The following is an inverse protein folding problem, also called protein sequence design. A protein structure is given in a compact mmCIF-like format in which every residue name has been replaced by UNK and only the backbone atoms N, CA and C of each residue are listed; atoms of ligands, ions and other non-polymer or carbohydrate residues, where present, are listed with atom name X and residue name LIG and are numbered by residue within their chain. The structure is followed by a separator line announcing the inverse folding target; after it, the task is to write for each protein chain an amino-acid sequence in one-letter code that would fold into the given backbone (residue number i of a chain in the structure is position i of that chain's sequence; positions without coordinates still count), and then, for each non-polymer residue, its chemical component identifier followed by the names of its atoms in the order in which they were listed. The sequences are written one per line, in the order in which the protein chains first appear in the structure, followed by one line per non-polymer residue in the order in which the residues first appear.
data_IF_621240221339
#
_entry.id   IF_621240221339
#
_cell.length_a   1.000
_cell.length_b   1.000
_cell.length_c   1.000
_cell.angle_alpha   90.00
_cell.angle_beta   90.00
_cell.angle_gamma   90.00
#
_symmetry.space_group_name_H-M   'P 1'
#
loop_
_entity.id
_entity.type
_entity.pdbx_description
1 polymer ?
#
# COMPACT_ATOMS: atom_id res chain seq x y z
N UNK A 1 9.53 1.13 5.87
CA UNK A 1 8.14 1.20 5.50
C UNK A 1 7.48 0.56 7.15
N UNK A 2 6.58 1.47 7.05
CA UNK A 2 5.68 0.81 8.28
C UNK A 2 4.77 -0.33 7.81
N UNK A 3 4.39 -1.04 9.70
CA UNK A 3 3.21 -2.29 9.21
C UNK A 3 2.03 -2.05 8.59
N UNK A 4 1.82 -0.53 9.10
CA UNK A 4 0.54 -0.14 7.87
C UNK A 4 0.41 -0.58 6.85
N UNK A 5 1.73 -0.67 5.95
CA UNK A 5 1.67 -0.71 4.53
C UNK A 5 1.52 -2.38 4.03
N UNK A 6 2.36 -3.38 5.24
CA UNK A 6 2.06 -4.42 5.11
C UNK A 6 0.42 -4.98 5.10
N UNK A 7 -0.22 -4.09 6.21
CA UNK A 7 -1.51 -4.96 6.60
C UNK A 7 -2.61 -4.31 5.25
N UNK A 8 -2.69 -3.14 4.78
CA UNK A 8 -2.98 -2.06 3.58
C UNK A 8 -2.96 -3.17 2.54
N UNK A 9 -1.57 -3.97 2.09
CA UNK A 9 -1.44 -4.97 0.87
C UNK A 9 -2.45 -6.23 1.33
N UNK A 10 -2.28 -6.70 2.45
CA UNK A 10 -3.17 -8.12 2.53
C UNK A 10 -4.03 -7.82 2.46
N UNK A 11 -4.85 -6.63 3.31
CA UNK A 11 -6.32 -6.52 3.22
C UNK A 11 -6.76 -5.98 2.31
N UNK A 12 -6.04 -5.27 0.90
CA UNK A 12 -6.70 -5.12 -0.40
C UNK A 12 -6.28 -6.64 -1.39
N UNK A 13 -5.74 -7.43 -1.13
CA UNK A 13 -4.63 -8.33 -1.86
C UNK A 13 -6.14 -9.26 -1.32
N UNK A 14 -7.21 -9.35 0.01
CA UNK A 14 -8.10 -10.14 0.60
C UNK A 14 -9.30 -10.15 -0.63
N UNK A 15 -9.31 -8.37 -0.59
CA UNK A 15 -10.78 -8.24 -1.00
C UNK A 15 -10.67 -8.36 -2.64
N UNK A 16 -9.88 -9.22 -3.17
CA UNK A 16 -9.26 -9.19 -4.79
C UNK A 16 -10.35 -10.70 -4.76
N UNK A 17 -10.59 -11.13 -3.79
CA UNK A 17 -11.19 -12.86 -4.00
C UNK A 17 -12.36 -12.79 -4.09
N UNK A 18 -12.75 -11.65 -3.51
CA UNK A 18 -14.33 -11.36 -2.84
C UNK A 18 -15.38 -11.03 -4.52
N UNK A 19 -16.35 -11.36 -4.51
CA UNK A 19 -17.46 -11.57 -5.21
C UNK A 19 -17.70 -10.25 -5.52
N UNK A 20 -17.86 -9.48 -6.92
CA UNK A 20 -18.25 -8.06 -7.10
C UNK A 20 -19.17 -7.28 -6.23
N UNK A 21 -19.36 -6.31 -5.20
CA UNK A 21 -20.06 -5.95 -4.81
C UNK A 21 -20.28 -6.07 -2.96
N UNK A 22 -19.57 -7.30 -2.33
CA UNK A 22 -18.91 -7.65 -1.36
C UNK A 22 -18.18 -6.97 -0.95
N UNK A 23 -18.70 -6.27 0.36
CA UNK A 23 -17.93 -5.48 1.25
C UNK A 23 -17.36 -5.95 2.89
N UNK A 24 -16.04 -5.84 3.17
CA UNK A 24 -15.72 -6.61 4.46
C UNK A 24 -15.71 -5.12 5.82
N UNK A 25 -15.88 -5.52 7.12
CA UNK A 25 -15.84 -4.47 7.48
C UNK A 25 -14.36 -4.46 7.90
N UNK A 26 -13.97 -3.88 9.07
CA UNK A 26 -12.87 -3.46 9.38
C UNK A 26 -12.54 -4.52 10.65
N UNK A 27 -13.43 -4.39 11.21
CA UNK A 27 -13.59 -5.46 12.31
C UNK A 27 -12.86 -7.05 12.05
N UNK A 28 -13.72 -7.22 10.66
CA UNK A 28 -13.27 -8.75 10.36
C UNK A 28 -12.31 -8.81 9.28
N UNK A 29 -11.45 -7.81 8.81
CA UNK A 29 -10.53 -7.35 8.27
C UNK A 29 -9.39 -7.88 8.90
N UNK A 30 -9.55 -7.11 10.61
CA UNK A 30 -9.04 -7.08 11.94
C UNK A 30 -8.62 -8.38 12.36
N UNK A 31 -9.84 -9.17 12.91
CA UNK A 31 -9.86 -9.97 12.95
C UNK A 31 -9.52 -11.43 12.20
N UNK A 32 -9.03 -11.36 11.11
CA UNK A 32 -8.62 -12.27 10.43
C UNK A 32 -7.10 -12.08 10.43
N UNK A 33 -6.25 -11.18 10.85
CA UNK A 33 -4.93 -11.57 11.01
C UNK A 33 -4.72 -11.07 12.72
N UNK A 34 -5.69 -11.01 13.20
CA UNK A 34 -5.76 -10.66 15.16
C UNK A 34 -5.15 -9.39 14.81
N UNK A 35 -5.19 -8.57 14.55
CA UNK A 35 -4.64 -7.05 14.39
C UNK A 35 -6.03 -5.83 14.92
N UNK A 36 -5.11 -4.90 15.83
CA UNK A 36 -6.13 -3.71 16.34
C UNK A 36 -7.12 -3.44 15.29
N UNK A 37 -8.30 -3.41 15.34
CA UNK A 37 -9.10 -2.62 14.34
C UNK A 37 -9.01 -1.30 14.41
N UNK A 38 -8.86 -0.81 15.48
CA UNK A 38 -9.07 0.79 15.43
C UNK A 38 -7.41 1.31 14.27
N UNK A 39 -6.94 0.46 14.46
CA UNK A 39 -5.34 0.76 13.73
C UNK A 39 -5.37 0.52 12.06
N UNK A 40 -6.30 -0.42 12.08
CA UNK A 40 -6.17 -1.17 10.57
C UNK A 40 -7.10 -0.23 9.91
N UNK A 41 -8.63 0.38 10.73
CA UNK A 41 -9.98 1.16 10.06
C UNK A 41 -8.36 2.65 9.47
N UNK A 42 -7.90 3.12 10.17
CA UNK A 42 -6.79 4.47 9.98
C UNK A 42 -6.29 3.69 8.72
N UNK A 43 -5.74 2.71 8.14
CA UNK A 43 -5.32 2.73 6.88
C UNK A 43 -6.34 2.19 5.78
N UNK A 44 -7.47 1.72 6.29
CA UNK A 44 -8.52 1.38 5.17
C UNK A 44 -8.81 2.91 4.74
N UNK A 45 -8.93 3.67 5.74
CA UNK A 45 -9.53 5.09 5.46
C UNK A 45 -8.16 5.74 5.19
N UNK A 46 -7.02 5.98 4.92
CA UNK A 46 -6.02 6.16 4.01
C UNK A 46 -6.51 5.57 2.25
N UNK A 47 -6.33 4.37 2.13
CA UNK A 47 -6.99 3.47 1.46
C UNK A 47 -8.17 4.63 0.60
N UNK A 48 -9.27 4.91 1.29
CA UNK A 48 -10.39 5.43 0.57
C UNK A 48 -10.03 7.06 0.23
N UNK A 49 -9.41 7.63 0.95
CA UNK A 49 -8.89 8.88 0.14
C UNK A 49 -8.24 8.89 -0.72
N UNK A 50 -7.46 7.81 -0.84
CA UNK A 50 -6.82 7.55 -1.97
C UNK A 50 -7.42 6.82 -3.04
N UNK A 51 -8.84 6.67 -3.41
CA UNK A 51 -9.55 6.31 -3.61
C UNK A 51 -9.38 4.92 -4.41
N UNK A 52 -8.35 3.85 -3.37
CA UNK A 52 -8.17 2.61 -4.09
C UNK A 52 -9.57 1.77 -3.24
N UNK A 53 -9.72 2.09 -2.42
CA UNK A 53 -11.22 1.47 -1.31
C UNK A 53 -12.20 2.39 -1.47
N UNK A 54 -13.49 1.56 -1.08
CA UNK A 54 -14.48 2.68 -1.18
C UNK A 54 -15.25 1.61 -0.07
N UNK A 55 -15.87 2.79 1.08
CA UNK A 55 -16.40 2.36 2.39
C UNK A 55 -17.92 2.74 2.13
N UNK A 56 -18.83 1.44 2.47
CA UNK A 56 -20.11 1.77 2.95
C UNK A 56 -20.35 1.33 4.41
N UNK A 57 -21.45 2.71 4.38
CA UNK A 57 -21.64 2.87 6.09
C UNK A 57 -22.44 1.73 6.53
N UNK A 58 -22.84 1.20 7.77
CA UNK A 58 -24.20 0.45 8.34
C UNK A 58 -23.16 -0.97 8.76
N UNK A 59 -24.25 -1.64 8.95
CA UNK A 59 -24.47 -3.00 9.55
C UNK A 59 -24.00 -4.06 8.62
N UNK A 60 -24.03 -3.85 7.23
CA UNK A 60 -23.62 -4.57 6.49
C UNK A 60 -22.86 -3.96 5.45
N UNK A 61 -22.13 -3.27 5.91
CA UNK A 61 -21.28 -2.18 5.48
C UNK A 61 -19.52 -2.52 5.08
N UNK A 62 -18.94 -1.48 4.92
CA UNK A 62 -17.50 -2.49 5.31
C UNK A 62 -16.43 -1.36 3.73
N UNK A 63 -15.73 -2.53 3.83
CA UNK A 63 -14.32 -1.61 2.36
C UNK A 63 -14.45 -2.60 1.48
N UNK A 64 -14.65 -2.32 0.05
CA UNK A 64 -14.29 -2.73 -0.93
C UNK A 64 -13.20 -2.42 -1.81
N UNK A 65 -12.95 -2.98 -2.86
CA UNK A 65 -11.98 -2.26 -4.01
C UNK A 65 -12.91 -1.30 -4.74
N UNK A 66 -12.08 0.14 -4.81
CA UNK A 66 -12.92 0.73 -5.72
C UNK A 66 -12.21 0.68 -7.30
N UNK A 67 -11.52 0.51 -7.81
CA UNK A 67 -10.91 -0.25 -8.86
C UNK A 67 -10.38 -1.29 -9.27
N UNK A 68 -10.63 -1.83 -10.40
CA UNK A 68 -10.01 -3.45 -10.50
C UNK A 68 -8.94 -3.16 -10.16
N UNK A 69 -8.27 -4.60 -9.56
CA UNK A 69 -6.90 -4.98 -9.10
C UNK A 69 -5.90 -4.93 -9.88
N UNK A 70 -6.07 -4.80 -11.67
CA UNK A 70 -5.34 -4.99 -12.48
C UNK A 70 -5.00 -3.27 -12.75
N UNK A 71 -5.82 -1.97 -12.12
CA UNK A 71 -5.45 -0.91 -11.83
C UNK A 71 -5.07 -0.47 -10.42
N UNK A 72 -4.59 -1.15 -9.57
CA UNK A 72 -4.45 -1.13 -8.08
C UNK A 72 -2.42 -1.38 -8.62
N UNK A 73 -1.67 -0.60 -8.09
CA UNK A 73 -0.31 -0.61 -8.14
C UNK A 73 0.42 -1.18 -6.78
N UNK A 74 1.20 -1.75 -6.24
CA UNK A 74 1.79 -2.18 -5.22
C UNK A 74 2.50 -0.59 -4.46
N UNK A 75 2.82 0.10 -5.37
CA UNK A 75 3.24 1.98 -5.07
C UNK A 75 2.13 2.63 -4.98
N UNK A 76 0.85 2.34 -5.33
CA UNK A 76 -0.22 3.12 -5.01
C UNK A 76 -0.63 2.74 -3.72
N UNK A 77 -0.81 1.64 -2.93
CA UNK A 77 -0.86 1.35 -1.55
C UNK A 77 0.03 1.86 -0.76
N UNK A 78 1.41 1.80 -1.25
CA UNK A 78 2.41 2.48 -0.24
C UNK A 78 2.45 3.59 -0.55
N UNK A 79 2.22 4.29 -1.77
CA UNK A 79 1.98 5.67 -1.05
C UNK A 79 0.87 6.22 -0.64
N UNK A 80 -0.52 5.71 -0.72
CA UNK A 80 -1.45 6.08 -0.02
C UNK A 80 -1.15 6.51 1.90
N UNK A 81 -0.58 4.78 2.12
CA UNK A 81 0.14 4.64 3.42
C UNK A 81 1.03 5.68 4.29
N UNK A 82 2.05 5.91 3.32
CA UNK A 82 3.23 6.42 3.85
C UNK A 82 3.51 8.15 3.45
N UNK A 83 2.83 8.15 2.33
CA UNK A 83 2.82 9.73 1.45
C UNK A 83 3.34 9.41 0.31
N UNK A 84 3.68 10.26 -1.08
CA UNK A 84 4.64 10.69 -1.61
C UNK A 84 5.83 11.04 -1.94
N UNK A 85 6.50 11.20 0.09
CA UNK A 85 7.59 12.07 -0.51
C UNK A 85 9.07 11.23 -0.89
N UNK A 86 10.03 11.73 -1.26
CA UNK A 86 11.13 11.14 -1.36
C UNK A 86 12.26 10.32 0.01
N UNK A 87 12.43 9.33 -0.47
CA UNK A 87 13.30 8.57 0.68
C UNK A 87 14.46 9.35 1.36
N UNK A 88 15.09 9.80 0.27
CA UNK A 88 16.40 10.80 0.78
C UNK A 88 16.17 12.55 -0.03
N UNK A 89 16.22 13.37 1.30
CA UNK A 89 15.55 14.88 0.90
C UNK A 89 17.17 15.58 0.75
N UNK A 90 17.65 16.28 -0.10
CA UNK A 90 18.75 16.65 -0.02
C UNK A 90 18.55 18.23 0.61
N UNK A 91 19.15 18.28 1.75
CA UNK A 91 19.50 19.68 2.48
C UNK A 91 20.47 20.69 2.33
N UNK A 92 21.24 20.13 0.84
CA UNK A 92 22.41 20.72 0.24
C UNK A 92 23.63 21.25 1.55
N UNK A 93 23.86 20.55 2.30
CA UNK A 93 24.95 20.44 3.40
C UNK A 93 26.59 21.10 2.91
N UNK A 94 26.30 20.21 1.48
CA UNK A 94 27.30 20.60 0.94
C UNK A 94 28.20 22.02 0.39
N UNK A 95 27.11 22.94 0.36
CA UNK A 95 27.42 24.36 0.07
C UNK A 95 27.97 24.56 1.53
N UNK A 96 28.10 24.47 2.41
CA UNK A 96 29.06 24.38 3.73
C UNK A 96 30.27 24.04 4.25
N UNK A 97 30.28 22.63 3.16
CA UNK A 97 31.45 21.78 3.08
C UNK A 97 32.78 22.40 2.32
N UNK A 98 34.10 21.74 2.37
CA UNK A 98 35.08 22.00 2.09
C UNK A 98 34.61 22.47 -0.03
N UNK A 99 35.18 23.42 -0.11
CA UNK A 99 34.74 23.31 -2.03
C UNK A 99 33.77 24.09 -2.24
N UNK A 100 32.49 23.56 -1.35
CA UNK A 100 30.76 24.01 -0.92
C UNK A 100 31.17 25.63 -1.89
N UNK A 101 30.05 25.63 -2.95
CA UNK A 101 29.70 27.10 -3.57
C UNK A 101 27.88 27.61 -3.28
N UNK A 102 27.68 28.82 -2.57
CA UNK A 102 26.69 29.69 -2.57
C UNK A 102 25.64 29.78 -3.14
N UNK A 103 26.49 29.84 -4.79
CA UNK A 103 25.63 29.77 -5.90
C UNK A 103 25.49 28.67 -6.84
N UNK A 104 25.08 27.13 -6.37
CA UNK A 104 25.33 26.00 -6.78
C UNK A 104 23.76 25.13 -6.32
N UNK A 105 23.17 24.63 -6.61
CA UNK A 105 22.10 24.15 -6.59
C UNK A 105 22.41 22.25 -6.27
N UNK A 106 22.63 22.09 -4.90
CA UNK A 106 23.55 20.59 -4.82
C UNK A 106 22.03 19.81 -4.86
N UNK A 107 20.94 19.81 -4.69
CA UNK A 107 19.89 19.15 -5.01
C UNK A 107 19.83 18.26 -6.84
N UNK A 108 20.59 19.07 -7.70
CA UNK A 108 20.55 18.64 -9.03
C UNK A 108 22.00 18.01 -9.10
N UNK A 109 23.19 18.47 -8.53
CA UNK A 109 24.59 17.71 -8.70
C UNK A 109 25.52 17.35 -8.20
N UNK A 110 24.07 16.48 -6.61
CA UNK A 110 25.49 16.41 -5.36
C UNK A 110 25.18 14.92 -6.30
N UNK A 111 26.67 14.30 -5.93
CA UNK A 111 26.72 13.13 -6.59
C UNK A 111 25.97 11.71 -5.34
N UNK A 112 26.07 12.39 -4.06
CA UNK A 112 25.36 11.61 -2.97
C UNK A 112 23.51 11.58 -3.32
N UNK A 113 22.90 13.02 -3.50
CA UNK A 113 21.75 13.49 -4.31
C UNK A 113 21.66 12.47 -5.19
N UNK A 114 22.11 12.32 -6.47
CA UNK A 114 21.61 12.04 -7.57
C UNK A 114 21.83 10.49 -6.94
N UNK A 115 22.70 9.83 -6.11
CA UNK A 115 22.79 8.48 -5.58
C UNK A 115 21.41 8.04 -5.56
N UNK A 116 21.33 8.34 -4.24
CA UNK A 116 20.25 8.44 -3.39
C UNK A 116 18.24 8.40 -4.47
N UNK A 117 18.61 9.13 -5.06
CA UNK A 117 17.61 9.72 -6.14
C UNK A 117 17.43 8.46 -6.86
N UNK A 118 18.47 8.03 -7.56
CA UNK A 118 18.38 6.93 -8.13
C UNK A 118 17.98 5.53 -7.73
N UNK A 119 18.41 5.09 -6.29
CA UNK A 119 17.55 4.08 -5.52
C UNK A 119 16.56 4.44 -5.36
N UNK A 120 15.87 4.90 -4.55
CA UNK A 120 14.62 5.45 -4.33
C UNK A 120 13.68 5.21 -5.83
N UNK A 121 13.93 5.49 -6.90
CA UNK A 121 13.27 5.69 -8.19
C UNK A 121 13.13 4.27 -8.85
N UNK A 122 14.53 3.28 -8.47
CA UNK A 122 14.82 1.98 -9.03
C UNK A 122 13.64 1.80 -8.14
N UNK A 123 13.40 1.06 -6.81
CA UNK A 123 12.77 1.08 -5.73
C UNK A 123 11.41 1.37 -6.28
N UNK A 124 10.88 2.61 -6.26
CA UNK A 124 9.50 2.73 -6.65
C UNK A 124 8.98 2.48 -8.24
N UNK A 125 9.62 2.04 -8.98
CA UNK A 125 9.61 1.48 -10.04
C UNK A 125 9.36 0.20 -9.98
N UNK A 126 9.80 -0.74 -9.09
CA UNK A 126 10.01 -1.99 -9.11
C UNK A 126 8.31 -2.49 -8.41
N UNK A 127 7.88 -1.62 -7.09
CA UNK A 127 6.48 -1.69 -6.73
C UNK A 127 5.56 -0.64 -7.69
N UNK A 128 6.02 -0.31 -8.79
CA UNK A 128 4.47 0.42 -9.58
C UNK A 128 4.52 -0.59 -10.85
N UNK A 129 5.60 -1.70 -10.99
CA UNK A 129 5.85 -2.34 -11.84
C UNK A 129 4.56 -3.87 -11.76
N UNK A 130 4.32 -4.42 -10.03
CA UNK A 130 3.61 -5.02 -9.83
C UNK A 130 2.08 -4.88 -9.36
N UNK A 131 1.18 -4.89 -9.65
CA UNK A 131 -0.30 -5.03 -9.36
C UNK A 131 -1.15 -5.71 -8.40
N UNK A 132 -2.29 -5.32 -7.65
CA UNK A 132 -2.94 -6.48 -7.09
C UNK A 132 -3.14 -7.92 -7.76
N UNK A 133 -3.51 -7.71 -9.19
CA UNK A 133 -4.15 -8.83 -9.94
C UNK A 133 -2.66 -10.19 -10.32
N UNK A 134 -1.67 -9.18 -10.86
CA UNK A 134 -0.42 -9.75 -10.21
C UNK A 134 -0.02 -10.57 -9.14
N UNK A 135 0.24 -10.20 -8.14
CA UNK A 135 0.27 -10.61 -6.58
C UNK A 135 -0.83 -11.67 -6.43
N UNK A 136 -2.11 -11.58 -6.67
CA UNK A 136 -3.71 -12.79 -6.46
C UNK A 136 -3.48 -13.60 -7.87
N UNK A 137 -2.92 -13.20 -8.70
CA UNK A 137 -2.34 -14.71 -9.48
C UNK A 137 -0.88 -15.43 -8.85
N UNK A 138 0.14 -14.78 -8.55
CA UNK A 138 1.20 -15.19 -8.02
C UNK A 138 0.51 -16.77 -7.07
N UNK A 139 -0.16 -16.16 -5.56
CA UNK A 139 -1.01 -16.61 -5.17
C UNK A 139 -1.76 -17.58 -5.59
N UNK A 140 -2.55 -17.59 -6.09
CA UNK A 140 -3.39 -18.79 -6.83
C UNK A 140 -2.61 -19.43 -7.40
N UNK A 141 -1.60 -19.49 -8.03
CA UNK A 141 -0.85 -20.55 -8.66
C UNK A 141 -0.14 -21.36 -7.63
N UNK A 142 0.56 -20.28 -6.27
CA UNK A 142 1.21 -21.22 -5.71
C UNK A 142 0.26 -22.19 -4.47
N UNK A 143 -0.41 -21.33 -4.15
CA UNK A 143 -1.54 -21.66 -3.20
C UNK A 143 -3.05 -21.53 -3.25
N UNK A 144 -3.43 -22.84 -4.07
CA UNK A 144 -5.00 -22.57 -4.85
C UNK A 144 -5.72 -22.79 -3.84
N UNK A 145 -5.86 -22.92 -2.84
CA UNK A 145 -6.81 -23.12 -1.57
C UNK A 145 -6.98 -21.72 -1.19
N UNK A 146 -6.26 -20.94 -1.34
CA UNK A 146 -6.19 -19.42 -1.01
C UNK A 146 -7.16 -18.82 -0.91
N UNK A 147 -8.28 -18.90 -1.43
CA UNK A 147 -9.22 -18.02 -2.49
C UNK A 147 -10.55 -18.08 -1.93
N UNK A 148 -10.83 -19.82 -1.67
CA UNK A 148 -11.68 -20.04 -0.58
C UNK A 148 -11.69 -20.24 0.25
N UNK A 149 -10.76 -20.23 0.86
CA UNK A 149 -10.49 -20.41 2.50
C UNK A 149 -10.54 -18.58 3.30
N UNK A 150 -10.25 -17.92 2.27
CA UNK A 150 -10.27 -16.51 2.44
C UNK A 150 -11.64 -16.02 2.23
N UNK A 151 -12.41 -16.49 1.62
CA UNK A 151 -13.88 -16.27 1.17
C UNK A 151 -14.60 -16.97 2.54
N UNK A 152 -14.65 -18.36 2.90
CA UNK A 152 -15.01 -18.75 3.96
C UNK A 152 -14.72 -18.20 5.24
N UNK A 153 -13.74 -17.80 5.51
CA UNK A 153 -13.23 -17.06 6.95
C UNK A 153 -14.36 -15.93 6.78
N UNK A 154 -13.89 -15.19 5.62
CA UNK A 154 -15.23 -13.76 6.09
C UNK A 154 -16.63 -14.26 5.99
N UNK A 155 -17.21 -15.01 5.62
CA UNK A 155 -18.55 -15.38 5.85
C UNK A 155 -18.65 -16.05 6.99
N UNK A 156 -17.92 -16.98 7.60
CA UNK A 156 -17.69 -16.83 9.19
C UNK A 156 -18.42 -15.76 9.59
N UNK A 157 -19.07 -16.02 10.99
CA UNK A 157 -19.32 -15.23 12.39
C UNK A 157 -18.12 -14.85 13.18
N UNK A 158 -17.88 -13.49 13.51
CA UNK A 158 -16.93 -13.01 14.20
C UNK A 158 -16.93 -13.72 15.80
N UNK A 159 -16.04 -14.74 15.88
CA UNK A 159 -15.71 -15.37 17.42
C UNK A 159 -15.65 -14.05 18.34
#
# INVERSE_FOLDING_TARGET
MSEGVEWALHSCLNLTWLEPGQAVSAARLAAFYRLPTAYLNKQLQALVRAGILTSTPGPRGGFRLARPPEAVSVLDVVVAIEGAEEAFRCEQILRAGPGGRADVDYRQVCLVSQAMRRADLAWRRELAGQTLADLRTAVEQRYPDTPANTRERFAAPLS
#
